data_IF_768750990829
#
_entry.id   IF_768750990829
#
_cell.length_a   1.000
_cell.length_b   1.000
_cell.length_c   1.000
_cell.angle_alpha   90.00
_cell.angle_beta   90.00
_cell.angle_gamma   90.00
#
_symmetry.space_group_name_H-M   'P 1'
#
loop_
_entity.id
_entity.type
_entity.pdbx_description
1 polymer ?
#
# COMPACT_ATOMS: atom_id res chain seq x y z
N UNK A 1 -1.29 7.48 22.29
CA UNK A 1 -1.13 8.15 20.96
C UNK A 1 -0.04 7.20 20.38
N UNK A 2 0.13 6.58 19.65
CA UNK A 2 1.67 5.77 18.90
C UNK A 2 1.19 6.08 17.27
N UNK A 3 2.30 6.86 17.28
CA UNK A 3 2.81 7.68 16.11
C UNK A 3 3.33 6.45 14.94
N UNK A 4 2.97 6.14 14.08
CA UNK A 4 3.95 4.86 13.44
C UNK A 4 4.98 5.92 12.32
N UNK A 5 6.21 6.10 12.56
CA UNK A 5 6.83 6.65 12.13
C UNK A 5 7.35 6.04 12.18
N UNK A 6 7.66 5.72 10.28
CA UNK A 6 8.21 4.68 9.84
C UNK A 6 10.18 5.29 9.80
N UNK A 7 11.02 4.88 11.19
CA UNK A 7 11.98 4.59 10.55
C UNK A 7 12.83 3.27 10.17
N UNK A 8 13.25 2.88 9.05
CA UNK A 8 14.30 2.45 8.37
C UNK A 8 14.40 2.54 7.16
N UNK A 9 15.49 1.64 6.92
CA UNK A 9 15.71 1.48 5.68
C UNK A 9 14.73 1.60 4.59
N UNK A 10 15.26 2.75 3.13
CA UNK A 10 14.33 2.78 2.31
C UNK A 10 14.28 0.97 1.38
N UNK A 11 13.04 0.44 1.72
CA UNK A 11 12.49 -0.87 0.96
C UNK A 11 11.21 -1.26 1.08
N UNK A 12 10.38 -2.03 0.49
CA UNK A 12 9.23 -2.38 1.48
C UNK A 12 9.65 -3.58 2.37
N UNK A 13 7.93 -3.33 3.33
CA UNK A 13 8.55 -4.19 4.00
C UNK A 13 7.91 -5.76 3.95
N UNK A 14 8.59 -6.50 4.32
CA UNK A 14 8.18 -7.90 4.43
C UNK A 14 6.92 -8.64 4.80
N UNK A 15 6.56 -8.06 6.23
CA UNK A 15 5.63 -8.75 6.60
C UNK A 15 4.73 -7.42 7.84
N UNK A 16 3.89 -7.09 7.73
CA UNK A 16 3.24 -6.22 8.93
C UNK A 16 1.95 -6.99 9.66
N UNK A 17 1.50 -6.55 10.70
CA UNK A 17 0.27 -7.41 11.82
C UNK A 17 -0.15 -5.47 11.98
N UNK A 18 -1.67 -5.59 11.90
CA UNK A 18 -2.25 -4.42 12.30
C UNK A 18 -3.53 -5.12 13.05
N UNK A 19 -3.24 -4.63 14.78
CA UNK A 19 -5.20 -5.43 15.58
C UNK A 19 -4.99 -7.01 15.43
N UNK A 20 -3.76 -7.80 15.26
CA UNK A 20 -3.60 -9.36 14.79
C UNK A 20 -4.11 -9.67 13.73
N UNK A 21 -4.58 -8.61 12.69
CA UNK A 21 -4.55 -9.40 11.05
C UNK A 21 -3.44 -8.62 10.25
N UNK A 22 -3.06 -9.47 9.58
CA UNK A 22 -1.91 -9.45 8.18
C UNK A 22 -2.16 -8.73 7.37
N UNK A 23 -1.30 -7.06 7.14
CA UNK A 23 -2.03 -6.61 6.39
C UNK A 23 -1.03 -6.49 4.93
N UNK A 24 0.28 -6.72 5.20
CA UNK A 24 1.32 -6.83 4.65
C UNK A 24 2.14 -8.44 4.62
N UNK A 25 1.94 -9.19 3.55
CA UNK A 25 2.56 -10.39 3.72
C UNK A 25 3.80 -10.45 1.80
N UNK A 26 4.40 -11.10 2.13
CA UNK A 26 5.69 -10.98 0.99
C UNK A 26 6.10 -9.46 -0.11
N UNK A 27 5.70 -8.69 1.12
CA UNK A 27 6.25 -7.50 0.43
C UNK A 27 5.49 -6.57 -0.34
N UNK A 28 3.70 -7.10 -0.21
CA UNK A 28 2.56 -7.23 -0.50
C UNK A 28 0.94 -7.18 0.09
N UNK A 29 0.77 -6.14 -0.12
CA UNK A 29 -0.66 -5.46 0.79
C UNK A 29 -1.53 -7.07 0.96
N UNK A 30 -2.01 -7.89 2.29
CA UNK A 30 -2.44 -9.13 1.93
C UNK A 30 -3.88 -8.46 1.69
N UNK A 31 -4.86 -7.69 1.95
CA UNK A 31 -5.95 -7.43 1.90
C UNK A 31 -6.53 -6.26 0.71
N UNK A 32 -5.41 -6.26 -0.10
CA UNK A 32 -5.46 -5.12 -0.96
C UNK A 32 -5.43 -5.77 -2.89
N UNK A 33 -6.67 -6.11 -3.56
CA UNK A 33 -5.83 -5.93 -5.22
C UNK A 33 -5.34 -4.94 -5.55
N UNK A 34 -4.04 -5.11 -5.53
CA UNK A 34 -2.97 -3.70 -5.94
C UNK A 34 -2.96 -3.71 -7.32
N UNK A 35 -3.05 -4.17 -8.14
CA UNK A 35 -3.70 -4.42 -9.88
C UNK A 35 -4.67 -3.40 -10.81
N UNK A 36 -6.13 -3.54 -9.31
CA UNK A 36 -7.48 -2.95 -9.62
C UNK A 36 -6.99 -1.56 -8.89
N UNK A 37 -6.36 -1.56 -7.64
CA UNK A 37 -6.01 -0.34 -7.21
C UNK A 37 -5.10 0.91 -8.28
N UNK A 38 -3.98 0.21 -8.58
CA UNK A 38 -3.09 0.69 -9.81
C UNK A 38 -3.74 0.83 -10.43
N UNK A 39 -5.00 0.30 -11.16
CA UNK A 39 -5.59 0.53 -12.27
C UNK A 39 -6.39 1.89 -12.39
N UNK A 40 -7.25 1.72 -11.19
CA UNK A 40 -8.26 2.88 -10.60
C UNK A 40 -7.08 4.43 -10.62
N UNK A 41 -6.09 4.20 -9.34
CA UNK A 41 -5.44 5.46 -9.70
C UNK A 41 -4.78 5.83 -10.54
N UNK A 42 -4.42 5.08 -11.90
CA UNK A 42 -4.24 5.68 -13.14
C UNK A 42 -5.06 6.16 -14.36
N UNK A 43 -6.39 5.80 -13.85
CA UNK A 43 -7.93 6.11 -14.11
C UNK A 43 -7.77 7.35 -14.15
N UNK A 44 -7.50 7.77 -12.60
CA UNK A 44 -7.77 9.23 -12.02
C UNK A 44 -6.54 10.19 -12.36
N UNK A 45 -5.32 9.97 -12.69
CA UNK A 45 -4.63 10.77 -12.99
C UNK A 45 -4.86 11.10 -14.57
N UNK A 46 -5.32 9.98 -15.31
CA UNK A 46 -5.83 10.40 -16.75
C UNK A 46 -6.54 11.50 -16.78
N UNK A 47 -7.63 10.98 -16.12
CA UNK A 47 -8.92 12.03 -15.76
C UNK A 47 -8.58 13.48 -15.80
N UNK A 48 -7.32 13.65 -14.42
CA UNK A 48 -6.94 14.85 -14.14
C UNK A 48 -6.02 15.40 -15.11
N UNK A 49 -5.44 14.61 -15.75
CA UNK A 49 -4.62 15.40 -17.20
C UNK A 49 -5.21 15.29 -18.09
N UNK A 50 -6.31 15.04 -18.10
CA UNK A 50 -7.22 14.90 -19.80
C UNK A 50 -6.57 14.20 -20.80
N UNK A 51 -5.90 13.13 -20.47
CA UNK A 51 -5.00 12.04 -21.25
C UNK A 51 -5.29 10.66 -20.90
#
# INVERSE_FOLDING_TARGET
MSILATVGIKGYVDYTIINGEITVRDGRLANLDEEKLIAEANQEVREFLQI
#
